data_IF_796762671394
#
_entry.id   IF_796762671394
#
_cell.length_a   1.000
_cell.length_b   1.000
_cell.length_c   1.000
_cell.angle_alpha   90.00
_cell.angle_beta   90.00
_cell.angle_gamma   90.00
#
_symmetry.space_group_name_H-M   'P 1'
#
loop_
_entity.id
_entity.type
_entity.pdbx_description
1 polymer ?
#
# COMPACT_ATOMS: atom_id res chain seq x y z
N UNK A 1 -2.81 -38.62 2.97
CA UNK A 1 -1.52 -38.63 3.49
C UNK A 1 -0.66 -37.40 2.60
N UNK A 2 -0.21 -35.97 3.58
CA UNK A 2 -0.24 -35.84 4.77
C UNK A 2 -0.17 -34.20 4.46
N UNK A 3 -1.02 -33.54 5.28
CA UNK A 3 -0.83 -31.94 5.08
C UNK A 3 0.13 -32.19 6.25
N UNK A 4 1.10 -31.88 6.71
CA UNK A 4 2.05 -31.59 7.51
C UNK A 4 1.41 -29.87 7.39
N UNK A 5 0.96 -29.36 8.43
CA UNK A 5 0.92 -28.10 9.22
C UNK A 5 2.46 -27.68 8.61
N UNK A 6 2.50 -26.57 7.79
CA UNK A 6 3.83 -25.69 7.78
C UNK A 6 4.16 -24.95 9.07
N UNK A 7 4.48 -25.75 10.02
CA UNK A 7 5.47 -25.18 11.42
C UNK A 7 6.60 -24.33 10.42
N UNK A 8 6.62 -23.41 9.99
CA UNK A 8 7.78 -22.21 10.37
C UNK A 8 7.53 -21.79 11.43
N UNK A 9 8.64 -21.79 12.12
CA UNK A 9 9.15 -22.61 13.49
C UNK A 9 9.00 -20.74 13.71
N UNK A 10 8.03 -19.91 14.29
CA UNK A 10 7.94 -18.37 15.23
C UNK A 10 9.06 -18.54 16.23
N UNK A 11 9.90 -17.83 15.40
CA UNK A 11 11.15 -17.43 16.20
C UNK A 11 10.52 -16.82 17.57
N UNK A 12 11.21 -16.51 18.54
CA UNK A 12 11.32 -15.46 19.89
C UNK A 12 11.30 -14.32 19.53
N UNK A 13 11.69 -13.52 18.21
CA UNK A 13 11.93 -12.10 17.87
C UNK A 13 9.68 -11.83 17.60
N UNK A 14 9.49 -12.49 16.70
CA UNK A 14 8.79 -12.57 16.28
C UNK A 14 6.72 -12.27 17.45
N UNK A 15 7.19 -13.61 18.29
CA UNK A 15 6.48 -13.77 19.62
C UNK A 15 6.38 -12.51 20.66
N UNK A 16 7.45 -12.13 20.83
CA UNK A 16 7.55 -10.89 21.37
C UNK A 16 7.11 -9.59 20.89
N UNK A 17 7.55 -9.48 19.15
CA UNK A 17 6.98 -8.51 18.53
C UNK A 17 5.30 -8.49 18.56
N UNK A 18 4.63 -9.75 18.44
CA UNK A 18 3.34 -9.46 18.54
C UNK A 18 2.49 -9.58 19.80
N UNK A 19 3.54 -9.87 20.76
CA UNK A 19 2.99 -9.38 22.61
C UNK A 19 3.39 -7.96 22.81
N UNK A 20 3.89 -7.33 22.32
CA UNK A 20 4.16 -5.64 22.28
C UNK A 20 3.30 -5.02 21.89
N UNK A 21 2.75 -5.47 20.39
CA UNK A 21 1.88 -4.85 19.63
C UNK A 21 0.37 -5.00 20.42
N UNK A 22 -0.15 -6.58 20.27
CA UNK A 22 -1.19 -6.63 21.57
C UNK A 22 -1.40 -5.93 22.99
N UNK A 23 -0.31 -5.41 23.33
CA UNK A 23 -0.41 -4.66 24.79
C UNK A 23 -0.30 -3.36 24.46
N UNK A 24 0.01 -2.66 23.77
CA UNK A 24 -0.04 -1.59 22.82
C UNK A 24 -1.57 -0.78 22.71
N UNK A 25 -1.93 -1.78 22.03
CA UNK A 25 -3.35 -1.93 21.01
C UNK A 25 -4.39 -1.98 22.50
N UNK A 26 -4.14 -3.00 23.42
CA UNK A 26 -5.20 -2.95 24.75
C UNK A 26 -4.94 -1.89 25.74
N UNK A 27 -4.00 -1.34 26.05
CA UNK A 27 -3.50 0.19 26.76
C UNK A 27 -4.34 1.09 26.53
N UNK A 28 -4.80 1.50 25.30
CA UNK A 28 -5.37 2.47 24.76
C UNK A 28 -6.91 2.25 24.78
N UNK A 29 -8.02 3.03 25.38
CA UNK A 29 -9.08 2.58 25.45
C UNK A 29 -9.84 3.04 24.27
N UNK A 30 -9.81 3.90 23.23
CA UNK A 30 -9.94 3.26 21.94
C UNK A 30 -9.52 2.63 21.25
N UNK A 31 -8.61 1.92 21.09
CA UNK A 31 -8.09 0.94 20.28
C UNK A 31 -8.73 -0.34 20.70
N UNK A 32 -8.54 -0.62 22.19
CA UNK A 32 -9.13 -1.50 22.99
C UNK A 32 -11.16 -1.70 22.60
N UNK A 33 -11.85 -0.72 22.38
CA UNK A 33 -12.93 -0.84 21.99
C UNK A 33 -13.12 -1.19 20.16
N UNK A 34 -12.14 -0.87 19.24
CA UNK A 34 -12.31 -1.33 17.63
C UNK A 34 -11.15 -2.76 17.68
N UNK A 35 -10.76 -2.92 18.70
CA UNK A 35 -9.51 -4.02 18.44
C UNK A 35 -10.04 -5.65 18.16
N UNK A 36 -9.93 -6.16 16.73
CA UNK A 36 -10.26 -7.37 17.05
C UNK A 36 -10.55 -7.99 17.91
N UNK A 37 -11.59 -9.12 18.25
CA UNK A 37 -11.41 -10.03 19.47
C UNK A 37 -10.20 -11.32 19.24
N UNK A 38 -9.94 -11.46 18.02
CA UNK A 38 -8.56 -12.40 18.91
C UNK A 38 -7.49 -11.71 18.91
N UNK A 39 -7.36 -10.29 19.43
CA UNK A 39 -6.47 -9.63 19.51
C UNK A 39 -6.39 -9.48 21.45
N UNK A 40 -7.90 -10.13 21.49
CA UNK A 40 -8.04 -10.13 23.02
C UNK A 40 -7.76 -11.78 23.56
N UNK A 41 -8.20 -12.46 22.71
CA UNK A 41 -8.54 -13.74 23.21
C UNK A 41 -6.56 -14.77 23.09
N UNK A 42 -5.93 -14.29 21.85
CA UNK A 42 -5.15 -14.54 21.61
C UNK A 42 -3.82 -14.30 22.45
N UNK A 43 -3.28 -14.45 23.11
CA UNK A 43 -2.05 -14.12 23.87
C UNK A 43 -0.45 -14.31 23.12
N UNK A 44 -0.89 -15.27 22.21
CA UNK A 44 0.70 -15.54 21.80
C UNK A 44 0.66 -15.61 20.55
N UNK A 45 1.89 -15.37 19.44
CA UNK A 45 1.69 -15.36 18.04
C UNK A 45 1.23 -16.78 17.60
N UNK A 46 1.62 -17.99 18.02
CA UNK A 46 1.22 -19.05 18.04
C UNK A 46 -0.52 -19.47 18.12
N UNK A 47 -1.00 -19.24 19.45
CA UNK A 47 -2.35 -19.44 19.08
C UNK A 47 -3.46 -18.24 17.85
N UNK A 48 -2.61 -16.74 17.62
CA UNK A 48 -3.28 -16.31 16.70
C UNK A 48 -3.08 -16.87 15.65
N UNK A 49 -2.01 -17.64 15.14
CA UNK A 49 -1.66 -18.51 13.83
C UNK A 49 -2.21 -19.65 13.70
N UNK A 50 -3.01 -20.22 15.05
CA UNK A 50 -3.78 -21.15 14.94
C UNK A 50 -5.12 -21.23 14.72
N UNK A 51 -5.75 -19.76 15.54
CA UNK A 51 -6.64 -19.52 15.32
C UNK A 51 -6.95 -18.92 13.85
N UNK A 52 -5.81 -18.25 12.90
CA UNK A 52 -6.04 -17.58 11.58
C UNK A 52 -6.40 -19.13 10.41
N UNK A 53 -5.64 -20.12 11.22
CA UNK A 53 -5.55 -21.44 10.24
C UNK A 53 -6.76 -22.07 10.57
N UNK A 54 -7.50 -22.00 11.46
CA UNK A 54 -8.97 -22.35 11.40
C UNK A 54 -10.23 -21.28 10.47
N UNK A 55 -9.53 -20.04 10.02
CA UNK A 55 -10.44 -18.77 9.65
C UNK A 55 -10.44 -19.85 7.99
N UNK A 56 -9.43 -19.90 7.55
CA UNK A 56 -9.32 -20.22 5.91
C UNK A 56 -8.00 -21.07 5.43
N UNK A 57 -7.97 -21.82 5.03
CA UNK A 57 -7.21 -22.71 4.63
C UNK A 57 -6.13 -22.30 3.69
N UNK A 58 -5.98 -21.46 2.47
CA UNK A 58 -5.72 -20.58 2.05
C UNK A 58 -5.10 -19.21 2.88
N UNK A 59 -4.15 -18.88 2.23
CA UNK A 59 -3.48 -17.70 2.89
C UNK A 59 -3.60 -16.71 2.76
N UNK A 60 -4.29 -16.31 1.77
CA UNK A 60 -5.41 -15.13 0.90
C UNK A 60 -6.79 -14.82 1.86
N UNK A 61 -7.44 -16.09 1.95
CA UNK A 61 -9.01 -15.91 2.93
C UNK A 61 -8.16 -15.41 4.42
N UNK A 62 -6.82 -16.06 5.30
CA UNK A 62 -6.36 -15.84 6.20
C UNK A 62 -6.26 -13.72 6.30
N UNK A 63 -5.50 -13.50 5.16
CA UNK A 63 -5.22 -12.46 5.30
C UNK A 63 -6.24 -11.35 5.08
N UNK A 64 -7.57 -12.00 4.17
CA UNK A 64 -8.84 -10.99 4.27
C UNK A 64 -9.11 -10.72 5.45
N UNK A 65 -9.30 -11.73 5.93
CA UNK A 65 -10.40 -12.35 7.03
C UNK A 65 -9.40 -10.83 8.17
N UNK A 66 -7.82 -11.16 8.76
CA UNK A 66 -7.20 -10.44 9.40
C UNK A 66 -7.56 -8.79 9.24
N UNK A 67 -7.56 -8.36 7.81
CA UNK A 67 -7.48 -7.03 7.65
C UNK A 67 -8.88 -6.42 8.11
N UNK A 68 -9.81 -7.05 7.26
CA UNK A 68 -10.95 -6.88 7.45
C UNK A 68 -11.49 -6.48 9.05
N UNK A 69 -11.07 -7.36 9.60
CA UNK A 69 -10.81 -7.51 10.94
C UNK A 69 -10.51 -6.22 11.70
N UNK A 70 -9.40 -5.76 11.48
CA UNK A 70 -8.46 -4.49 11.91
C UNK A 70 -9.15 -3.45 11.03
N UNK A 71 -9.95 -3.31 10.10
CA UNK A 71 -10.47 -2.28 9.06
C UNK A 71 -10.93 -0.74 9.83
N UNK A 72 -12.07 -1.27 10.69
CA UNK A 72 -12.41 0.05 12.00
C UNK A 72 -11.62 0.47 12.83
N UNK A 73 -10.61 -0.28 13.58
CA UNK A 73 -9.24 0.36 14.12
C UNK A 73 -8.25 1.10 13.05
N UNK A 74 -8.08 0.48 12.12
CA UNK A 74 -7.02 1.13 11.27
C UNK A 74 -7.60 2.72 10.85
N UNK A 75 -9.14 2.59 10.36
CA UNK A 75 -9.22 3.84 9.91
C UNK A 75 -9.73 4.66 11.32
N UNK A 76 -9.63 4.24 12.47
CA UNK A 76 -9.75 5.28 13.31
C UNK A 76 -8.41 5.80 14.23
N UNK A 77 -7.66 5.16 13.52
CA UNK A 77 -6.08 6.19 13.67
C UNK A 77 -5.71 7.15 12.98
N UNK A 78 -6.38 7.64 11.80
CA UNK A 78 -6.61 8.59 11.08
C UNK A 78 -8.33 9.09 11.13
N UNK A 79 -7.49 10.53 11.67
CA UNK A 79 -8.60 11.58 11.67
C UNK A 79 -9.86 11.69 11.04
N UNK A 80 -10.92 12.46 11.35
CA UNK A 80 -11.94 12.51 10.89
C UNK A 80 -12.18 13.15 9.34
N UNK A 81 -11.26 14.16 9.05
CA UNK A 81 -10.84 14.51 7.63
C UNK A 81 -9.41 14.19 7.42
N UNK A 82 -9.19 13.10 5.86
CA UNK A 82 -8.08 13.00 5.47
C UNK A 82 -7.90 13.22 3.72
N UNK A 83 -7.15 13.80 3.26
CA UNK A 83 -6.64 13.53 1.82
C UNK A 83 -8.03 12.34 0.96
N UNK A 84 -7.41 11.44 2.32
CA UNK A 84 -8.15 9.90 1.48
C UNK A 84 -9.87 10.18 1.49
N UNK A 85 -10.38 11.38 2.26
CA UNK A 85 -11.89 11.43 2.30
C UNK A 85 -12.45 12.49 1.48
N UNK A 86 -11.21 13.69 0.98
CA UNK A 86 -11.52 14.05 0.02
C UNK A 86 -11.31 13.34 -1.14
N UNK A 87 -10.21 12.82 -1.58
CA UNK A 87 -10.47 11.24 -2.73
C UNK A 87 -11.83 10.70 -3.15
N UNK A 88 -12.31 10.46 -2.00
CA UNK A 88 -13.33 9.91 -1.94
C UNK A 88 -14.49 10.75 -2.35
N UNK A 89 -14.74 12.03 -2.00
CA UNK A 89 -15.85 12.77 -2.25
C UNK A 89 -16.30 13.08 -3.72
N UNK A 90 -14.36 13.74 -4.55
CA UNK A 90 -14.25 14.12 -5.57
C UNK A 90 -14.94 12.46 -6.53
N UNK A 91 -14.58 11.86 -6.08
CA UNK A 91 -14.84 9.76 -6.81
C UNK A 91 -16.61 10.43 -6.53
N UNK A 92 -17.08 10.73 -5.64
CA UNK A 92 -18.71 10.53 -5.67
C UNK A 92 -19.29 11.33 -6.33
N UNK A 93 -18.70 12.68 -6.92
CA UNK A 93 -19.01 13.84 -7.92
C UNK A 93 -18.73 13.52 -8.84
N UNK A 94 -18.27 12.96 -9.86
CA UNK A 94 -18.01 12.58 -11.02
C UNK A 94 -19.55 11.95 -11.63
N UNK A 95 -19.59 12.82 -12.46
CA UNK A 95 -21.23 12.27 -13.37
C UNK A 95 -20.92 11.31 -14.31
N UNK A 96 -21.39 10.15 -13.85
CA UNK A 96 -21.09 9.00 -14.86
C UNK A 96 -22.49 8.61 -16.01
N UNK A 97 -23.35 9.67 -16.06
CA UNK A 97 -24.28 9.64 -16.09
C UNK A 97 -24.74 9.31 -17.99
N UNK A 98 -23.60 9.45 -18.75
CA UNK A 98 -23.82 8.96 -20.27
C UNK A 98 -23.16 7.44 -20.10
N UNK A 99 -22.73 6.89 -19.22
CA UNK A 99 -22.80 5.10 -19.34
C UNK A 99 -23.40 4.44 -18.94
N UNK A 100 -24.90 4.71 -19.60
CA UNK A 100 -26.27 4.20 -19.29
C UNK A 100 -26.35 3.28 -20.77
N UNK A 101 -25.93 3.52 -21.47
CA UNK A 101 -25.14 2.24 -22.91
C UNK A 101 -24.50 1.35 -22.41
N UNK A 102 -24.06 0.92 -21.69
CA UNK A 102 -23.02 -0.46 -20.89
C UNK A 102 -23.87 -1.22 -20.02
N UNK A 103 -23.38 -2.53 -20.21
CA UNK A 103 -23.86 -3.52 -19.04
C UNK A 103 -23.72 -2.45 -17.52
N UNK A 104 -24.54 -2.84 -16.51
CA UNK A 104 -24.57 -2.16 -14.83
C UNK A 104 -23.21 -2.79 -14.50
N UNK A 105 -22.75 -3.44 -14.55
CA UNK A 105 -21.50 -4.53 -13.93
C UNK A 105 -20.37 -3.96 -14.38
N UNK A 106 -20.24 -3.37 -15.69
CA UNK A 106 -19.07 -2.78 -16.70
C UNK A 106 -19.38 -1.43 -15.82
N UNK A 107 -20.35 -0.66 -15.33
CA UNK A 107 -20.35 0.37 -15.16
C UNK A 107 -19.73 0.62 -13.40
N UNK A 108 -20.13 -0.45 -12.66
CA UNK A 108 -19.65 0.13 -11.29
C UNK A 108 -18.81 -0.59 -11.50
N UNK A 109 -18.17 -1.46 -11.96
CA UNK A 109 -16.66 -1.63 -12.15
C UNK A 109 -15.87 -0.43 -12.56
N UNK A 110 -16.19 0.20 -13.38
CA UNK A 110 -16.03 1.43 -14.19
C UNK A 110 -15.92 2.23 -13.05
N UNK A 111 -16.83 2.52 -12.20
CA UNK A 111 -16.80 3.65 -11.17
C UNK A 111 -15.22 3.12 -10.23
N UNK A 112 -15.25 1.89 -9.71
CA UNK A 112 -14.31 1.75 -8.61
C UNK A 112 -13.37 1.65 -8.81
N UNK A 113 -12.62 1.64 -10.22
CA UNK A 113 -11.33 1.23 -11.33
C UNK A 113 -11.08 3.08 -11.08
N UNK A 114 -11.74 3.81 -11.34
CA UNK A 114 -10.73 5.46 -11.52
C UNK A 114 -10.29 5.49 -10.09
N UNK A 115 -10.93 4.97 -8.49
CA UNK A 115 -10.65 5.64 -7.33
C UNK A 115 -9.73 4.60 -7.32
N UNK A 116 -9.42 3.70 -7.99
CA UNK A 116 -8.26 3.02 -7.71
C UNK A 116 -6.86 3.64 -8.58
N UNK A 117 -7.08 4.20 -9.46
CA UNK A 117 -6.62 4.38 -10.57
C UNK A 117 -5.66 6.40 -9.90
N UNK A 118 -6.82 6.79 -9.15
CA UNK A 118 -6.96 8.06 -8.69
C UNK A 118 -5.78 7.80 -7.42
N UNK A 119 -5.74 6.64 -6.85
CA UNK A 119 -4.99 6.38 -5.61
C UNK A 119 -3.72 5.92 -6.07
N UNK A 120 -3.82 5.46 -6.86
CA UNK A 120 -2.32 4.78 -7.63
C UNK A 120 -1.81 6.22 -8.03
N UNK A 121 -2.02 7.32 -8.93
CA UNK A 121 -1.46 8.39 -9.38
C UNK A 121 -1.09 8.99 -8.44
N UNK A 122 -2.02 9.62 -7.15
CA UNK A 122 -1.86 10.65 -6.26
C UNK A 122 0.01 9.73 -4.89
N UNK A 123 0.06 8.45 -5.13
CA UNK A 123 0.39 7.64 -4.56
C UNK A 123 2.23 7.69 -5.19
N UNK A 124 2.52 7.96 -6.44
CA UNK A 124 3.19 7.14 -7.12
C UNK A 124 3.84 8.79 -7.04
N UNK A 125 3.25 9.97 -8.17
CA UNK A 125 3.86 11.31 -7.81
C UNK A 125 3.89 11.48 -6.00
N UNK A 126 3.36 11.77 -5.75
CA UNK A 126 4.16 12.06 -4.46
C UNK A 126 5.11 11.17 -3.63
N UNK A 127 5.43 9.97 -4.14
CA UNK A 127 6.69 9.40 -3.86
C UNK A 127 7.78 10.26 -4.42
N UNK A 128 7.73 10.24 -6.07
CA UNK A 128 8.27 11.14 -6.72
C UNK A 128 8.68 12.52 -6.11
N UNK A 129 7.66 13.26 -5.79
CA UNK A 129 7.85 14.50 -5.30
C UNK A 129 8.88 14.59 -3.71
N UNK A 130 8.70 13.81 -3.35
CA UNK A 130 9.18 13.70 -1.80
C UNK A 130 10.60 12.99 -2.08
N UNK A 131 10.98 12.08 -2.98
CA UNK A 131 12.18 11.34 -2.87
C UNK A 131 13.18 12.96 -3.87
N UNK A 132 12.44 13.61 -4.93
CA UNK A 132 13.28 14.62 -5.62
C UNK A 132 13.53 15.81 -4.55
N UNK A 133 12.36 16.29 -3.46
CA UNK A 133 12.73 17.24 -2.41
C UNK A 133 14.14 16.92 -1.22
N UNK A 134 13.82 15.19 -1.00
CA UNK A 134 14.79 14.76 -0.28
C UNK A 134 16.24 15.05 -0.92
N UNK A 135 16.28 14.75 -2.15
CA UNK A 135 17.21 14.93 -2.93
C UNK A 135 17.84 16.49 -3.01
N UNK A 136 17.14 17.34 -2.76
CA UNK A 136 17.86 18.63 -3.15
C UNK A 136 18.81 18.94 -1.17
N UNK A 137 18.36 18.30 0.17
CA UNK A 137 18.77 18.54 0.89
C UNK A 137 20.12 16.98 1.51
N UNK A 138 20.11 16.17 1.05
CA UNK A 138 20.55 14.95 1.46
C UNK A 138 21.41 14.31 0.51
N UNK A 139 22.50 13.64 0.25
CA UNK A 139 23.16 12.94 -1.23
C UNK A 139 22.53 11.56 -1.20
N UNK A 140 22.05 11.35 -1.98
CA UNK A 140 21.22 9.99 -2.51
C UNK A 140 21.50 9.27 -3.40
N UNK A 141 21.99 7.70 -3.25
CA UNK A 141 22.44 7.16 -4.22
C UNK A 141 21.46 6.45 -5.26
N UNK A 142 21.49 6.76 -6.19
CA UNK A 142 20.40 6.30 -7.00
C UNK A 142 21.22 5.16 -7.84
N UNK A 143 20.38 3.54 -7.80
CA UNK A 143 20.81 2.33 -8.00
C UNK A 143 21.25 2.04 -9.68
N UNK A 144 22.59 1.58 -10.07
CA UNK A 144 22.87 1.87 -11.75
C UNK A 144 21.64 1.20 -11.86
N UNK A 145 21.17 -0.27 -11.41
CA UNK A 145 19.72 -0.57 -12.22
C UNK A 145 18.69 0.32 -12.69
N UNK A 146 18.71 1.29 -11.31
CA UNK A 146 17.48 2.32 -11.75
C UNK A 146 17.72 3.32 -12.71
N UNK A 147 19.27 3.45 -12.38
CA UNK A 147 19.52 4.26 -14.08
C UNK A 147 19.51 4.15 -15.17
N UNK A 148 19.62 2.42 -14.84
CA UNK A 148 19.77 2.16 -16.53
C UNK A 148 18.38 1.79 -17.24
N UNK A 149 17.25 1.70 -16.18
CA UNK A 149 15.92 1.61 -16.43
C UNK A 149 15.09 2.91 -16.79
N UNK A 150 16.08 4.32 -16.18
CA UNK A 150 15.29 5.44 -16.78
C UNK A 150 16.01 5.35 -17.98
N UNK A 151 17.00 5.78 -18.08
CA UNK A 151 17.80 5.12 -19.77
C UNK A 151 17.26 4.66 -20.84
N UNK A 152 16.88 3.71 -20.33
CA UNK A 152 15.66 2.76 -21.64
C UNK A 152 14.28 3.37 -21.76
N UNK A 153 13.67 3.76 -20.70
CA UNK A 153 12.68 4.35 -20.95
C UNK A 153 12.52 5.58 -21.99
N UNK A 154 13.77 6.90 -21.55
CA UNK A 154 14.14 7.69 -22.19
C UNK A 154 14.08 7.23 -23.66
N UNK A 155 14.82 6.53 -23.82
CA UNK A 155 15.20 6.36 -25.68
C UNK A 155 14.06 5.69 -26.34
N UNK A 156 13.17 4.70 -25.60
CA UNK A 156 11.69 4.04 -25.93
C UNK A 156 11.04 5.24 -26.09
N UNK A 157 11.02 6.51 -25.21
CA UNK A 157 10.01 7.53 -25.33
C UNK A 157 10.35 8.62 -26.87
N UNK A 158 11.75 8.46 -27.21
CA UNK A 158 12.57 9.19 -28.37
C UNK A 158 11.51 8.44 -29.50
N UNK A 159 11.46 7.33 -29.59
CA UNK A 159 11.02 6.78 -30.50
C UNK A 159 9.49 6.90 -30.74
N UNK A 160 8.46 7.69 -29.37
CA UNK A 160 7.42 7.94 -29.55
C UNK A 160 6.61 9.02 -29.70
N UNK A 161 6.35 9.53 -30.94
CA UNK A 161 6.62 10.47 -31.36
C UNK A 161 5.47 11.58 -31.86
N UNK A 162 4.29 10.70 -30.90
CA UNK A 162 2.86 11.16 -30.53
C UNK A 162 2.50 11.67 -28.99
N UNK A 163 3.16 10.74 -28.36
CA UNK A 163 2.69 10.56 -26.85
C UNK A 163 3.52 11.65 -26.10
N UNK A 164 2.88 12.52 -24.93
CA UNK A 164 3.55 13.89 -24.11
C UNK A 164 4.88 12.89 -23.60
N UNK A 165 5.78 13.99 -23.51
CA UNK A 165 7.07 13.72 -22.90
C UNK A 165 6.96 13.53 -21.65
N UNK A 166 7.04 12.37 -20.97
CA UNK A 166 7.29 12.38 -19.30
C UNK A 166 8.20 13.66 -18.49
N UNK A 167 7.53 14.05 -17.55
CA UNK A 167 7.97 15.60 -16.82
C UNK A 167 9.37 15.66 -16.93
N UNK A 168 9.76 17.35 -16.38
CA UNK A 168 11.19 18.00 -16.30
C UNK A 168 12.82 17.14 -15.47
N UNK A 169 12.07 15.36 -14.65
CA UNK A 169 12.48 15.00 -13.48
C UNK A 169 12.85 13.42 -14.23
N UNK A 170 14.04 12.78 -13.83
CA UNK A 170 14.27 11.62 -13.68
C UNK A 170 13.46 10.44 -13.34
N UNK A 171 12.61 10.66 -12.19
CA UNK A 171 12.43 10.63 -11.02
C UNK A 171 10.99 9.89 -11.81
N UNK A 172 10.19 10.74 -12.92
CA UNK A 172 9.14 10.54 -13.63
C UNK A 172 9.23 9.05 -14.62
N UNK A 173 10.59 8.59 -14.89
CA UNK A 173 10.96 7.35 -15.32
C UNK A 173 10.41 6.18 -14.57
N UNK A 174 10.76 6.47 -13.37
CA UNK A 174 10.44 5.60 -12.39
C UNK A 174 9.15 5.03 -12.16
N UNK A 175 8.94 3.77 -12.10
CA UNK A 175 7.51 3.39 -11.05
C UNK A 175 8.03 3.12 -9.92
N UNK A 176 7.19 2.46 -9.14
CA UNK A 176 7.07 1.79 -7.61
C UNK A 176 7.99 0.91 -7.53
N UNK A 177 8.38 0.21 -8.20
CA UNK A 177 9.63 -0.65 -8.17
C UNK A 177 11.32 0.08 -8.04
N UNK A 178 11.31 0.83 -9.13
CA UNK A 178 12.53 2.00 -8.94
C UNK A 178 12.56 2.84 -7.65
N UNK A 179 11.40 3.07 -7.57
CA UNK A 179 11.09 4.56 -6.34
C UNK A 179 11.76 3.56 -5.25
N UNK A 180 10.99 2.29 -4.82
CA UNK A 180 11.35 2.00 -4.07
C UNK A 180 12.77 1.46 -3.73
N UNK A 181 13.51 0.91 -4.59
CA UNK A 181 15.40 0.99 -4.51
C UNK A 181 15.33 1.88 -4.42
N UNK A 182 15.24 2.86 -4.84
CA UNK A 182 16.06 4.52 -4.73
C UNK A 182 15.79 4.62 -2.97
N UNK A 183 14.74 4.50 -2.44
CA UNK A 183 14.72 4.93 -0.92
C UNK A 183 14.94 3.42 -0.11
N UNK A 184 15.33 2.13 -0.71
CA UNK A 184 16.00 1.22 0.71
C UNK A 184 17.16 1.44 0.20
N UNK A 185 17.69 1.76 -0.96
CA UNK A 185 19.13 1.56 -1.09
C UNK A 185 20.36 2.38 -0.55
N UNK A 186 19.12 3.76 0.27
CA UNK A 186 19.44 5.01 1.04
C UNK A 186 18.48 5.32 2.34
N UNK A 187 18.19 4.28 2.70
CA UNK A 187 17.37 3.69 4.08
C UNK A 187 18.10 4.46 5.37
N UNK A 188 19.09 4.61 5.60
CA UNK A 188 19.80 5.60 6.96
C UNK A 188 18.97 7.09 6.54
N UNK A 189 18.91 8.04 5.07
CA UNK A 189 18.50 9.03 5.02
C UNK A 189 16.83 8.60 4.90
N UNK A 190 16.16 7.77 4.68
CA UNK A 190 14.54 7.94 4.26
C UNK A 190 13.97 7.14 5.28
N UNK A 191 14.70 6.27 6.20
CA UNK A 191 13.97 5.50 6.92
C UNK A 191 13.42 6.51 8.39
N UNK A 192 14.18 7.46 8.79
CA UNK A 192 13.46 8.64 9.90
C UNK A 192 11.98 8.94 9.41
N UNK A 193 11.60 9.13 8.34
CA UNK A 193 10.15 9.53 7.87
C UNK A 193 8.89 8.55 7.59
N UNK A 194 9.75 7.02 7.91
CA UNK A 194 8.45 5.89 8.21
C UNK A 194 8.23 5.55 9.58
N UNK A 195 7.32 5.02 9.78
CA UNK A 195 6.91 4.61 10.88
C UNK A 195 7.50 3.69 11.50
N UNK A 196 8.34 3.70 12.68
CA UNK A 196 9.07 2.81 13.59
C UNK A 196 10.39 2.40 12.94
N UNK A 197 10.78 3.20 11.60
CA UNK A 197 11.92 2.84 10.73
C UNK A 197 11.78 1.19 10.39
N UNK A 198 10.52 0.85 9.85
CA UNK A 198 9.82 -0.43 9.60
C UNK A 198 10.23 -0.14 7.91
N UNK A 199 11.68 -0.61 7.42
CA UNK A 199 11.43 -0.66 6.27
C UNK A 199 11.22 -2.12 5.31
N UNK A 200 10.78 -3.10 6.18
CA UNK A 200 9.92 -4.66 5.59
C UNK A 200 8.46 -3.84 5.19
N UNK A 201 7.83 -3.58 6.25
CA UNK A 201 6.50 -2.66 5.99
C UNK A 201 6.64 -2.37 4.69
N UNK A 202 7.49 -1.13 4.28
CA UNK A 202 7.62 -0.49 3.19
C UNK A 202 7.65 -1.36 1.89
N UNK A 203 8.56 -2.03 2.12
CA UNK A 203 9.11 -2.94 0.91
C UNK A 203 7.27 -3.98 0.77
N UNK A 204 6.60 -4.15 1.82
CA UNK A 204 5.83 -5.36 1.64
C UNK A 204 4.68 -3.97 0.38
N UNK A 205 4.77 -2.83 1.10
CA UNK A 205 3.26 -2.07 0.60
C UNK A 205 4.16 -1.82 -0.78
N UNK A 206 5.49 -1.45 -1.28
CA UNK A 206 6.30 -1.07 -2.28
C UNK A 206 5.75 -2.29 -3.47
N UNK A 207 5.49 -3.35 -3.12
CA UNK A 207 5.35 -4.82 -3.61
C UNK A 207 3.85 -5.01 -4.15
N UNK A 208 2.79 -4.37 -2.97
CA UNK A 208 1.87 -4.50 -3.61
C UNK A 208 1.02 -2.94 -4.51
N UNK A 209 1.47 -2.27 -3.71
CA UNK A 209 1.24 -1.37 -5.04
C UNK A 209 1.76 -1.34 -6.04
N UNK A 210 2.65 -2.04 -6.80
CA UNK A 210 3.54 -2.41 -7.84
C UNK A 210 2.01 -3.56 -8.63
N UNK A 211 1.96 -4.23 -8.11
CA UNK A 211 0.84 -5.47 -8.61
C UNK A 211 -0.48 -4.86 -8.71
N UNK A 212 -1.19 -3.56 -7.88
CA UNK A 212 -2.21 -3.75 -8.23
C UNK A 212 -2.37 -2.56 -9.23
N UNK A 213 -0.84 -1.56 -8.84
CA UNK A 213 -0.71 -1.24 -11.15
C UNK A 213 -0.16 -1.77 -11.95
N UNK A 214 -0.34 -2.91 -11.74
CA UNK A 214 -0.16 -3.88 -13.25
C UNK A 214 -1.71 -4.31 -13.42
N UNK A 215 -2.61 -4.66 -12.32
CA UNK A 215 -3.71 -5.31 -12.95
C UNK A 215 -4.72 -3.82 -13.72
N UNK A 216 -4.10 -2.29 -12.64
CA UNK A 216 -4.95 -1.15 -13.80
C UNK A 216 -4.10 -1.29 -14.56
N UNK A 217 -2.95 -1.26 -15.31
CA UNK A 217 -2.50 -1.52 -16.68
C UNK A 217 -2.75 -2.17 -17.89
N UNK A 218 -3.33 -3.23 -17.11
CA UNK A 218 -4.03 -4.32 -18.03
C UNK A 218 -5.34 -3.98 -17.97
N UNK A 219 -5.99 -3.15 -17.16
CA UNK A 219 -7.33 -2.59 -17.75
C UNK A 219 -8.48 -3.71 -16.75
N UNK A 220 -7.52 -4.68 -15.68
CA UNK A 220 -8.26 -5.47 -14.78
C UNK A 220 -8.79 -5.12 -13.25
N UNK A 221 -9.78 -5.67 -13.06
CA UNK A 221 -10.31 -5.54 -11.58
C UNK A 221 -9.64 -5.79 -10.66
N UNK A 222 -9.59 -4.61 -9.94
CA UNK A 222 -8.68 -4.53 -8.68
C UNK A 222 -10.18 -4.69 -7.21
N UNK A 223 -10.20 -5.95 -6.50
CA UNK A 223 -10.82 -6.28 -5.82
C UNK A 223 -10.87 -5.22 -4.68
N UNK A 224 -12.53 -4.92 -3.72
CA UNK A 224 -12.14 -4.55 -2.74
C UNK A 224 -11.55 -4.52 -1.91
N UNK A 225 -10.60 -5.94 -1.57
CA UNK A 225 -9.50 -6.10 -0.94
C UNK A 225 -8.43 -5.27 -1.30
N UNK A 226 -7.83 -5.33 -2.18
CA UNK A 226 -7.03 -4.36 -2.82
C UNK A 226 -7.46 -2.31 -2.77
N UNK A 227 -8.33 -2.68 -3.10
CA UNK A 227 -9.04 -1.29 -2.74
C UNK A 227 -8.97 -0.42 -1.59
N UNK A 228 -9.29 -1.32 -0.46
CA UNK A 228 -9.37 -0.58 0.70
C UNK A 228 -7.87 -0.31 1.55
N UNK A 229 -7.00 -1.49 0.89
CA UNK A 229 -5.22 -1.21 1.16
C UNK A 229 -4.83 -0.03 0.48
N UNK A 230 -5.33 0.38 -0.63
CA UNK A 230 -5.30 1.20 -1.27
C UNK A 230 -4.84 3.06 -0.60
N UNK A 231 -6.12 3.22 0.42
CA UNK A 231 -6.89 3.86 1.10
C UNK A 231 -5.95 3.86 1.88
N UNK A 232 -5.50 3.25 3.08
CA UNK A 232 -4.83 2.53 3.92
C UNK A 232 -3.06 3.48 3.64
N UNK A 233 -2.78 2.91 2.35
CA UNK A 233 -1.14 3.41 2.34
C UNK A 233 -1.22 4.37 1.52
N UNK A 234 -1.96 5.66 0.93
CA UNK A 234 -2.38 6.59 0.52
C UNK A 234 -2.18 7.52 1.98
N UNK A 235 -3.22 7.29 2.91
CA UNK A 235 -3.33 8.05 3.82
C UNK A 235 -2.08 7.89 4.72
N UNK A 236 -1.54 6.97 5.05
CA UNK A 236 0.18 6.40 5.47
C UNK A 236 0.75 7.03 4.67
N UNK A 237 0.84 7.18 3.03
CA UNK A 237 1.94 8.16 3.02
C UNK A 237 2.05 9.34 2.66
N UNK A 238 0.51 10.26 2.84
CA UNK A 238 0.17 11.79 2.60
C UNK A 238 0.93 12.00 4.09
N UNK A 239 0.26 11.41 5.27
CA UNK A 239 0.94 11.66 6.82
C UNK A 239 1.87 11.36 6.70
N UNK A 240 3.39 10.73 6.08
CA UNK A 240 4.34 11.42 6.29
C UNK A 240 5.27 12.30 5.81
N UNK A 241 4.48 12.32 4.38
CA UNK A 241 4.75 13.75 3.29
C UNK A 241 4.71 15.24 4.34
N UNK A 242 3.78 15.05 5.12
CA UNK A 242 2.93 16.03 5.45
C UNK A 242 2.20 17.03 4.41
N UNK A 243 1.34 16.02 3.88
CA UNK A 243 0.47 17.05 2.94
C UNK A 243 -0.67 17.11 3.18
#
# INVERSE_FOLDING_TARGET
MTSAATNLVIDEQNENEYKQLRQLLLRQERFKTLAPKFVTTCGTLKEFKIEMQVVSKPYDGRRTFIRDAFYPLVNSLYGTETMADAIADIVQQVDFGQLNLLPQDIQDKGREMSDVYLYLYCIENSLRIFIGEIMTTETVTVPTKVQDTINKMKESEKESKYLPVRGDNELFYCDFIQLGKIIFANWNVFGKYFPNKNEHWLNVMIDELYKIRCLVAHNSFVGDHERQSLKVYYKSITLQLKL
#
